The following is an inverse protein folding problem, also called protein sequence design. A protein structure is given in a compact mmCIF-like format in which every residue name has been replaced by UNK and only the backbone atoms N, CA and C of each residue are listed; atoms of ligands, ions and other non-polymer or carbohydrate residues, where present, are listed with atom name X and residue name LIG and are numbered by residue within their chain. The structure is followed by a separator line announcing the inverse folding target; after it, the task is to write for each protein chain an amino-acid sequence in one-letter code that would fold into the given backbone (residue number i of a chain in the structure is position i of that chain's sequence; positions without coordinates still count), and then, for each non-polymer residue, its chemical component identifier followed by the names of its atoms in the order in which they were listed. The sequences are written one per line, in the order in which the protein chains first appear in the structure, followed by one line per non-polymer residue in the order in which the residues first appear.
data_IF_366194938866
#
_entry.id   IF_366194938866
#
_cell.length_a   1.000
_cell.length_b   1.000
_cell.length_c   1.000
_cell.angle_alpha   90.00
_cell.angle_beta   90.00
_cell.angle_gamma   90.00
#
_symmetry.space_group_name_H-M   'P 1'
#
loop_
_entity.id
_entity.type
_entity.pdbx_description
1 polymer ?
#
# COMPACT_ATOMS: atom_id res chain seq x y z
N UNK A 1 29.42 14.58 -21.51
CA UNK A 1 29.91 14.11 -22.83
C UNK A 1 29.51 15.18 -23.93
N UNK A 2 28.07 15.29 -23.58
CA UNK A 2 26.97 16.22 -24.58
C UNK A 2 27.78 17.86 -24.85
N UNK A 3 28.18 18.33 -23.35
CA UNK A 3 29.42 19.56 -23.70
C UNK A 3 30.18 19.69 -24.37
N UNK A 4 31.36 18.34 -24.22
CA UNK A 4 32.40 18.39 -25.06
C UNK A 4 32.15 18.61 -26.79
N UNK A 5 31.12 17.56 -26.50
CA UNK A 5 30.65 17.15 -28.08
C UNK A 5 30.40 18.82 -29.36
N UNK A 6 29.27 19.81 -28.20
CA UNK A 6 28.96 20.74 -28.71
C UNK A 6 30.42 22.01 -29.06
N UNK A 7 31.25 21.44 -27.64
CA UNK A 7 32.05 22.69 -27.89
C UNK A 7 33.33 22.21 -29.21
N UNK A 8 33.11 21.09 -29.58
CA UNK A 8 34.14 20.52 -30.28
C UNK A 8 33.47 20.88 -31.48
N UNK A 9 32.08 20.81 -32.13
CA UNK A 9 31.32 20.86 -32.70
C UNK A 9 31.86 22.52 -33.20
N UNK A 10 31.55 23.62 -32.21
CA UNK A 10 31.98 24.80 -32.48
C UNK A 10 33.33 24.82 -33.03
N UNK A 11 34.40 24.30 -32.77
CA UNK A 11 35.58 24.81 -33.30
C UNK A 11 35.84 23.98 -34.73
N UNK A 12 34.81 22.68 -34.83
CA UNK A 12 35.54 22.16 -36.26
C UNK A 12 34.53 22.87 -37.25
N UNK A 13 33.23 23.53 -36.81
CA UNK A 13 32.40 24.48 -38.00
C UNK A 13 33.23 25.95 -38.25
N UNK A 14 33.77 26.14 -37.68
CA UNK A 14 34.72 27.77 -37.22
C UNK A 14 36.38 27.84 -37.94
N UNK A 15 36.54 26.07 -38.32
CA UNK A 15 37.65 26.00 -39.20
C UNK A 15 37.67 26.25 -40.64
N UNK A 16 38.42 27.05 -41.07
CA UNK A 16 38.61 26.90 -42.48
C UNK A 16 38.73 25.57 -43.36
N UNK A 17 37.93 25.23 -43.93
CA UNK A 17 38.37 23.77 -44.73
C UNK A 17 39.49 23.71 -45.69
N UNK A 18 40.73 23.01 -45.63
CA UNK A 18 41.80 22.96 -46.08
C UNK A 18 41.36 23.49 -48.02
N UNK A 19 40.40 22.90 -48.58
CA UNK A 19 40.41 22.98 -50.08
C UNK A 19 39.50 24.08 -50.22
N UNK A 20 38.23 24.03 -49.70
CA UNK A 20 37.48 25.66 -49.76
C UNK A 20 38.03 26.61 -49.25
N UNK A 21 38.68 26.45 -48.43
CA UNK A 21 39.18 27.55 -47.79
C UNK A 21 38.79 28.85 -47.00
N UNK A 22 37.10 28.11 -46.35
CA UNK A 22 36.13 28.47 -46.18
C UNK A 22 35.78 28.04 -45.06
N UNK A 23 35.09 28.42 -43.88
CA UNK A 23 34.68 27.76 -42.49
C UNK A 23 33.11 27.06 -43.45
N UNK A 24 32.73 25.57 -42.79
CA UNK A 24 31.72 24.75 -42.78
C UNK A 24 30.65 25.97 -42.61
N UNK A 25 30.47 26.77 -41.64
CA UNK A 25 29.54 27.40 -40.95
C UNK A 25 28.70 28.31 -41.91
N UNK A 26 30.07 28.90 -42.55
CA UNK A 26 29.79 30.39 -43.88
C UNK A 26 29.07 29.32 -44.81
N UNK A 27 29.58 27.95 -45.25
CA UNK A 27 28.82 27.89 -46.64
C UNK A 27 27.47 27.47 -46.21
N UNK A 28 27.18 26.72 -45.01
CA UNK A 28 25.98 26.34 -44.85
C UNK A 28 24.71 27.63 -44.26
N UNK A 29 25.66 28.51 -44.22
CA UNK A 29 24.48 29.65 -44.70
C UNK A 29 23.96 29.83 -46.13
N UNK A 30 24.85 29.46 -46.89
CA UNK A 30 24.27 30.03 -48.41
C UNK A 30 24.00 28.63 -49.25
N UNK A 31 24.02 27.26 -48.55
CA UNK A 31 23.62 26.10 -48.74
C UNK A 31 21.99 26.08 -48.37
N UNK A 32 21.96 26.37 -46.79
CA UNK A 32 20.50 26.60 -46.54
C UNK A 32 19.59 27.09 -47.40
N UNK A 33 19.67 27.95 -48.01
CA UNK A 33 19.27 28.75 -49.34
C UNK A 33 18.41 27.90 -50.12
N UNK A 34 19.01 26.46 -50.52
CA UNK A 34 18.91 25.62 -51.82
C UNK A 34 18.67 24.37 -51.20
N UNK A 35 18.65 23.89 -49.72
CA UNK A 35 18.16 23.02 -49.54
C UNK A 35 16.49 23.32 -48.61
N UNK A 36 16.02 21.95 -49.18
CA UNK A 36 14.52 21.56 -48.44
C UNK A 36 14.19 21.52 -47.24
N UNK A 37 13.35 22.18 -46.44
CA UNK A 37 13.24 22.16 -45.01
C UNK A 37 12.96 20.52 -44.87
N UNK A 38 13.24 19.98 -43.72
CA UNK A 38 12.70 18.82 -43.25
C UNK A 38 11.17 19.19 -43.03
N UNK A 39 10.36 17.83 -43.18
CA UNK A 39 9.10 17.58 -42.56
C UNK A 39 8.55 17.98 -41.33
N UNK A 40 7.77 19.01 -40.91
CA UNK A 40 7.54 18.66 -39.42
C UNK A 40 7.08 17.60 -38.56
N UNK A 41 6.84 16.86 -39.41
CA UNK A 41 6.23 15.63 -38.43
C UNK A 41 7.33 14.46 -38.98
N UNK A 42 7.58 13.55 -37.79
CA UNK A 42 8.78 12.77 -37.89
C UNK A 42 8.41 11.51 -38.85
N UNK A 43 9.37 11.28 -39.66
CA UNK A 43 9.19 10.00 -40.29
C UNK A 43 9.11 9.22 -39.69
N UNK A 44 8.13 7.97 -40.20
CA UNK A 44 8.13 6.73 -39.45
C UNK A 44 8.98 5.92 -38.34
N UNK A 45 10.14 6.19 -39.62
CA UNK A 45 11.67 5.68 -39.18
C UNK A 45 12.28 5.94 -38.37
N UNK A 46 11.93 7.71 -37.42
CA UNK A 46 12.42 7.75 -36.27
C UNK A 46 11.86 7.31 -35.21
N UNK A 47 10.57 6.92 -35.32
CA UNK A 47 10.08 6.09 -33.66
C UNK A 47 10.33 4.88 -33.16
N UNK A 48 11.44 4.09 -34.15
CA UNK A 48 12.14 3.05 -33.42
C UNK A 48 11.70 1.55 -34.02
N UNK A 49 11.45 0.68 -32.77
CA UNK A 49 11.48 -0.47 -33.16
C UNK A 49 9.89 -0.51 -32.66
N UNK A 50 8.61 -1.22 -33.57
CA UNK A 50 7.52 -1.35 -32.85
C UNK A 50 7.27 -2.46 -31.92
N UNK A 51 6.45 -2.70 -30.55
CA UNK A 51 6.34 -3.59 -29.85
C UNK A 51 4.80 -3.33 -29.73
N UNK A 52 4.18 -4.98 -29.31
CA UNK A 52 2.52 -4.78 -28.86
C UNK A 52 2.68 -4.84 -27.53
N UNK A 53 1.91 -4.23 -26.94
CA UNK A 53 1.52 -3.86 -25.57
C UNK A 53 0.76 -4.99 -24.90
N UNK A 54 1.26 -5.38 -23.77
CA UNK A 54 0.66 -7.01 -23.32
C UNK A 54 -0.58 -7.06 -23.39
N UNK A 55 -1.42 -8.02 -23.64
CA UNK A 55 -2.83 -7.96 -23.40
C UNK A 55 -3.22 -8.12 -22.19
N UNK A 56 -2.42 -8.81 -21.12
CA UNK A 56 -3.10 -8.95 -19.45
C UNK A 56 -1.90 -7.70 -18.70
N UNK A 57 -1.31 -7.31 -19.20
CA UNK A 57 -0.73 -6.19 -18.54
C UNK A 57 -0.40 -5.36 -19.74
N UNK A 58 -0.23 -3.86 -18.96
CA UNK A 58 0.02 -2.22 -19.50
C UNK A 58 1.43 -2.41 -19.40
N UNK A 59 2.03 -3.70 -19.87
CA UNK A 59 3.38 -2.98 -20.19
C UNK A 59 4.03 -3.95 -21.46
N UNK A 60 5.50 -3.36 -21.77
CA UNK A 60 6.11 -3.55 -23.28
C UNK A 60 7.36 -3.84 -22.82
N UNK A 61 7.78 -5.03 -23.67
CA UNK A 61 9.55 -5.34 -23.55
C UNK A 61 10.66 -4.53 -24.75
N UNK A 62 11.53 -3.88 -23.96
CA UNK A 62 12.23 -3.71 -25.31
C UNK A 62 13.86 -3.17 -24.32
N UNK A 63 14.59 -4.20 -25.51
CA UNK A 63 16.06 -4.64 -25.08
C UNK A 63 16.45 -5.48 -23.76
N UNK A 64 15.41 -6.39 -23.72
CA UNK A 64 15.10 -7.15 -22.69
C UNK A 64 14.45 -6.48 -21.45
N UNK A 65 14.41 -5.24 -21.48
CA UNK A 65 13.87 -4.13 -20.35
C UNK A 65 12.38 -4.35 -20.34
N UNK A 66 11.70 -4.50 -19.11
CA UNK A 66 9.93 -4.00 -19.29
C UNK A 66 9.66 -2.53 -18.76
N UNK A 67 8.70 -2.24 -19.55
CA UNK A 67 8.49 -0.55 -19.11
C UNK A 67 7.01 -0.56 -19.08
N UNK A 68 6.26 0.29 -18.54
CA UNK A 68 4.90 0.64 -18.35
C UNK A 68 4.71 1.30 -19.16
N UNK A 69 3.06 1.23 -19.53
CA UNK A 69 2.56 2.12 -20.44
C UNK A 69 0.92 2.23 -20.03
N UNK A 70 0.51 3.57 -20.24
CA UNK A 70 -1.32 3.49 -20.05
C UNK A 70 -2.04 2.36 -20.46
N UNK A 71 -2.80 2.46 -19.34
CA UNK A 71 -3.66 1.07 -19.03
C UNK A 71 -4.61 0.98 -20.60
N UNK A 72 -5.25 2.75 -21.34
CA UNK A 72 -5.64 2.64 -22.51
C UNK A 72 -4.92 1.79 -23.55
N UNK A 73 -3.76 1.41 -23.48
CA UNK A 73 -2.88 1.36 -24.46
C UNK A 73 -2.92 -0.30 -24.77
N UNK A 74 -3.64 -1.14 -23.93
CA UNK A 74 -3.25 -2.88 -23.16
C UNK A 74 -3.79 -3.01 -25.21
N UNK A 75 -2.97 -3.98 -25.54
CA UNK A 75 -3.25 -4.33 -27.11
C UNK A 75 -2.98 -3.81 -28.37
N UNK A 76 -2.48 -2.69 -28.22
CA UNK A 76 -2.24 -2.01 -29.17
C UNK A 76 -0.70 -1.72 -29.31
N UNK A 77 -0.49 -1.23 -30.66
CA UNK A 77 1.05 -1.33 -30.65
C UNK A 77 1.67 0.31 -30.97
N UNK A 78 2.43 0.17 -29.67
CA UNK A 78 3.10 1.14 -29.73
C UNK A 78 4.87 1.30 -30.37
N UNK A 79 5.58 2.45 -30.53
CA UNK A 79 7.31 1.96 -31.12
C UNK A 79 8.07 2.63 -29.40
N UNK A 80 9.02 1.97 -29.47
CA UNK A 80 9.81 1.87 -28.73
C UNK A 80 11.38 2.33 -29.56
N UNK A 81 12.12 3.44 -28.69
CA UNK A 81 13.21 3.76 -29.28
C UNK A 81 14.38 3.96 -27.83
N UNK A 82 15.79 3.45 -28.01
CA UNK A 82 16.24 4.65 -27.13
C UNK A 82 16.60 6.00 -27.70
N UNK A 83 17.31 6.76 -25.91
CA UNK A 83 17.23 8.07 -26.42
C UNK A 83 18.06 8.59 -25.48
N UNK A 84 19.19 8.62 -25.79
CA UNK A 84 20.66 7.90 -24.16
C UNK A 84 20.12 6.96 -23.41
N UNK A 85 20.57 7.26 -22.89
CA UNK A 85 19.76 6.34 -21.01
C UNK A 85 18.87 6.22 -20.61
N UNK A 86 17.59 6.62 -21.61
CA UNK A 86 16.40 6.52 -21.55
C UNK A 86 15.85 5.67 -23.13
N UNK A 87 14.56 5.31 -22.42
CA UNK A 87 13.47 4.98 -23.23
C UNK A 87 12.36 5.50 -23.57
N UNK A 88 11.88 6.00 -25.43
CA UNK A 88 10.96 6.88 -25.13
C UNK A 88 9.99 5.88 -26.15
N UNK A 89 8.91 5.46 -25.40
CA UNK A 89 7.69 5.00 -25.91
C UNK A 89 6.49 5.91 -26.95
N UNK A 90 6.28 5.53 -27.84
CA UNK A 90 5.08 6.54 -28.90
C UNK A 90 3.93 5.39 -29.62
N UNK A 91 3.11 6.19 -29.21
CA UNK A 91 1.87 5.79 -29.60
C UNK A 91 1.18 6.35 -30.62
N UNK A 92 0.77 5.97 -31.82
CA UNK A 92 0.62 6.27 -33.05
C UNK A 92 -1.07 6.22 -33.49
N UNK A 93 -2.07 7.34 -32.74
CA UNK A 93 -3.16 7.29 -33.20
C UNK A 93 -3.67 8.09 -34.11
N UNK A 94 -4.92 8.39 -33.76
CA UNK A 94 -5.96 9.30 -34.96
C UNK A 94 -5.16 10.38 -34.99
N UNK A 95 -4.52 11.10 -34.06
CA UNK A 95 -4.02 12.60 -33.92
C UNK A 95 -2.54 12.40 -34.23
N UNK A 96 -2.25 11.62 -34.55
CA UNK A 96 -0.71 11.77 -35.14
C UNK A 96 -0.02 11.02 -33.74
N UNK A 97 1.10 10.98 -33.98
CA UNK A 97 2.66 10.55 -32.96
C UNK A 97 2.04 11.17 -31.86
N UNK A 98 2.23 10.41 -30.41
CA UNK A 98 2.26 11.14 -29.39
C UNK A 98 3.54 10.46 -28.21
N UNK A 99 4.14 11.08 -27.64
CA UNK A 99 5.30 9.80 -26.26
C UNK A 99 3.96 10.28 -25.44
N UNK A 100 4.00 8.60 -24.99
CA UNK A 100 3.01 8.10 -23.95
C UNK A 100 3.64 7.88 -22.75
N UNK A 101 5.09 7.32 -22.76
CA UNK A 101 6.24 7.03 -21.71
C UNK A 101 7.43 7.20 -22.04
N UNK A 102 8.37 7.44 -21.05
CA UNK A 102 9.33 7.83 -20.79
C UNK A 102 9.97 7.33 -19.48
N UNK A 103 10.79 6.34 -20.02
CA UNK A 103 11.67 5.64 -18.46
C UNK A 103 13.01 5.02 -18.63
N UNK A 104 13.69 5.68 -17.79
CA UNK A 104 15.18 4.86 -17.85
C UNK A 104 15.45 4.06 -18.13
N UNK A 105 16.42 3.71 -18.48
CA UNK A 105 16.98 1.97 -19.25
C UNK A 105 17.28 1.24 -18.05
N UNK A 106 16.27 -0.28 -18.56
CA UNK A 106 17.00 -1.14 -17.21
C UNK A 106 17.29 -2.75 -17.69
N UNK A 107 17.36 -3.42 -16.90
CA UNK A 107 17.49 -4.54 -17.04
C UNK A 107 16.49 -5.37 -16.89
N UNK A 108 16.95 -7.03 -17.67
CA UNK A 108 15.57 -8.20 -17.20
C UNK A 108 15.77 -8.29 -15.63
N UNK A 109 14.37 -8.37 -15.15
CA UNK A 109 13.94 -8.88 -14.24
C UNK A 109 14.27 -6.95 -13.17
N UNK A 110 14.08 -6.26 -13.86
CA UNK A 110 13.95 -4.95 -12.95
C UNK A 110 13.29 -4.09 -13.68
N UNK A 111 11.83 -4.22 -13.91
CA UNK A 111 10.91 -3.76 -14.78
C UNK A 111 10.30 -1.90 -14.27
N UNK A 112 10.66 -1.14 -14.98
CA UNK A 112 10.07 0.66 -15.02
C UNK A 112 8.78 0.51 -14.92
N UNK A 113 8.29 0.68 -13.93
CA UNK A 113 6.83 1.28 -13.44
C UNK A 113 6.96 2.44 -13.49
N UNK A 114 5.50 2.93 -13.85
CA UNK A 114 5.18 4.72 -13.48
C UNK A 114 3.79 4.29 -13.32
N UNK A 115 3.50 4.43 -11.87
CA UNK A 115 2.07 4.29 -11.27
C UNK A 115 0.56 4.69 -11.91
N UNK A 116 0.99 6.16 -12.52
CA UNK A 116 0.15 7.30 -13.21
C UNK A 116 -0.59 6.61 -14.17
N UNK A 117 0.40 5.35 -14.91
CA UNK A 117 0.06 4.51 -16.09
C UNK A 117 -1.34 3.53 -15.71
N UNK A 118 -1.41 3.14 -14.70
CA UNK A 118 -2.88 2.26 -13.95
C UNK A 118 -3.79 2.90 -13.55
N UNK A 119 -4.79 2.85 -13.39
CA UNK A 119 -6.03 3.25 -12.64
C UNK A 119 -5.70 2.76 -11.14
N UNK A 120 -6.25 4.38 -10.41
CA UNK A 120 -5.86 4.25 -9.02
C UNK A 120 -6.38 2.69 -8.35
N UNK A 121 -5.89 1.98 -7.14
CA UNK A 121 -6.34 0.99 -7.12
C UNK A 121 -7.42 1.41 -6.23
N UNK A 122 -8.34 0.41 -6.14
CA UNK A 122 -9.77 0.86 -5.38
C UNK A 122 -9.47 0.64 -3.96
N UNK A 123 -8.84 0.03 -3.39
CA UNK A 123 -8.51 -0.51 -1.90
C UNK A 123 -6.78 -1.02 -1.88
N UNK A 124 -6.37 -0.28 -0.80
CA UNK A 124 -5.09 -0.46 -0.15
C UNK A 124 -4.98 -1.51 0.33
N UNK A 125 -3.91 -2.02 -0.17
CA UNK A 125 -3.41 -3.63 0.09
C UNK A 125 -3.51 -4.02 1.72
N UNK A 126 -3.09 -2.71 2.59
CA UNK A 126 -2.78 -3.00 3.51
C UNK A 126 -3.63 -2.93 4.70
N UNK A 127 -4.83 -2.68 4.38
CA UNK A 127 -5.48 -2.29 5.46
C UNK A 127 -7.32 -2.50 4.64
N UNK A 128 -7.06 -3.83 4.00
CA UNK A 128 -8.45 -4.37 3.66
C UNK A 128 -9.29 -4.67 5.09
N UNK A 129 -10.40 -3.32 4.67
CA UNK A 129 -11.88 -3.67 5.67
C UNK A 129 -12.49 -4.77 5.08
N UNK A 130 -12.97 -5.77 6.53
CA UNK A 130 -14.37 -7.01 6.25
C UNK A 130 -15.36 -6.42 5.31
N UNK A 131 -15.73 -6.90 4.25
CA UNK A 131 -17.08 -6.71 3.70
C UNK A 131 -17.57 -7.92 3.89
N UNK A 132 -19.04 -7.76 4.36
CA UNK A 132 -20.51 -8.94 4.44
C UNK A 132 -20.26 -9.77 3.03
N UNK A 133 -20.12 -10.89 2.70
CA UNK A 133 -20.51 -11.59 1.61
C UNK A 133 -21.91 -12.77 2.13
N UNK A 134 -22.70 -12.60 3.45
CA UNK A 134 -23.21 -13.62 3.76
C UNK A 134 -24.33 -12.95 5.06
N UNK A 135 -25.55 -12.98 5.05
CA UNK A 135 -26.58 -12.49 5.89
C UNK A 135 -25.93 -11.93 7.64
N UNK A 136 -25.43 -13.50 7.78
CA UNK A 136 -24.89 -13.44 8.96
C UNK A 136 -23.56 -12.36 9.32
N UNK A 137 -22.31 -12.36 8.62
CA UNK A 137 -21.78 -11.29 8.46
C UNK A 137 -22.12 -10.18 7.99
N UNK A 138 -23.40 -9.83 7.71
CA UNK A 138 -24.26 -8.28 7.46
C UNK A 138 -24.35 -7.68 8.70
N UNK A 139 -25.32 -9.18 9.56
CA UNK A 139 -25.98 -9.02 11.36
C UNK A 139 -25.09 -8.49 11.53
N UNK A 140 -23.72 -9.21 11.75
CA UNK A 140 -22.56 -8.80 12.82
C UNK A 140 -21.72 -8.04 12.69
N UNK A 141 -21.40 -7.44 11.53
CA UNK A 141 -20.97 -6.02 11.19
C UNK A 141 -21.56 -4.67 11.03
N UNK A 142 -23.49 -5.00 11.09
CA UNK A 142 -24.62 -4.53 11.98
C UNK A 142 -24.71 -3.80 13.21
N UNK A 143 -23.36 -4.52 14.10
CA UNK A 143 -23.33 -4.14 15.20
C UNK A 143 -22.46 -2.77 15.49
N UNK A 144 -22.02 -2.64 14.83
CA UNK A 144 -21.33 -1.09 14.76
C UNK A 144 -19.48 -1.49 14.31
N UNK A 145 -18.53 -0.76 14.82
CA UNK A 145 -17.28 -0.17 14.13
C UNK A 145 -16.53 -0.97 14.57
N UNK A 146 -16.74 -1.39 16.17
CA UNK A 146 -16.09 -2.39 16.95
C UNK A 146 -16.12 -4.06 16.23
N UNK A 147 -17.44 -4.37 15.57
CA UNK A 147 -17.26 -5.58 15.20
C UNK A 147 -16.20 -5.68 13.72
N UNK A 148 -15.89 -4.67 13.03
CA UNK A 148 -14.56 -4.88 12.27
C UNK A 148 -13.15 -4.64 12.58
N UNK A 149 -13.19 -3.72 13.67
CA UNK A 149 -12.04 -3.97 14.22
C UNK A 149 -11.97 -5.48 14.50
N UNK A 150 -12.60 -6.21 15.38
CA UNK A 150 -12.93 -7.60 15.87
C UNK A 150 -12.53 -8.10 14.85
N UNK A 151 -12.99 -8.44 13.49
CA UNK A 151 -12.64 -9.31 12.10
C UNK A 151 -11.87 -8.86 12.01
N UNK A 152 -10.82 -8.09 11.57
CA UNK A 152 -9.40 -7.72 11.39
C UNK A 152 -8.20 -8.16 12.27
N UNK A 153 -8.61 -8.09 13.73
CA UNK A 153 -7.90 -8.17 14.32
C UNK A 153 -7.79 -9.73 15.35
N UNK A 154 -9.27 -10.48 14.97
CA UNK A 154 -9.47 -11.99 14.77
C UNK A 154 -8.72 -12.89 13.95
N UNK A 155 -8.78 -12.08 12.48
CA UNK A 155 -7.90 -12.97 11.20
C UNK A 155 -6.56 -13.08 11.15
N UNK A 156 -6.10 -11.22 11.71
CA UNK A 156 -4.63 -11.53 12.73
C UNK A 156 -4.11 -12.41 13.27
N UNK A 157 -5.10 -12.66 14.44
CA UNK A 157 -4.52 -13.29 15.38
C UNK A 157 -4.96 -15.11 15.13
N UNK A 158 -5.61 -14.76 13.95
CA UNK A 158 -5.77 -16.26 13.75
C UNK A 158 -6.78 -17.36 13.88
N UNK A 159 -7.81 -16.53 14.55
CA UNK A 159 -8.76 -17.06 15.91
C UNK A 159 -9.44 -18.17 15.01
N UNK A 160 -9.85 -19.22 15.78
CA UNK A 160 -10.83 -20.06 15.05
C UNK A 160 -12.28 -20.24 15.75
N UNK A 161 -13.05 -20.85 14.83
CA UNK A 161 -14.45 -21.04 14.80
C UNK A 161 -15.27 -19.11 14.69
N UNK A 162 -14.93 -18.38 14.02
CA UNK A 162 -14.67 -16.78 13.74
C UNK A 162 -16.58 -16.66 13.32
N UNK A 163 -17.34 -17.95 12.77
CA UNK A 163 -18.42 -17.58 12.31
C UNK A 163 -19.24 -18.04 13.48
N UNK A 164 -19.33 -19.00 14.41
CA UNK A 164 -19.98 -19.46 15.68
C UNK A 164 -20.17 -17.88 16.57
N UNK A 165 -19.01 -17.46 16.86
CA UNK A 165 -18.50 -16.20 17.64
C UNK A 165 -19.58 -15.49 17.29
N UNK A 166 -19.64 -14.45 15.92
CA UNK A 166 -20.13 -13.95 15.46
C UNK A 166 -21.49 -14.07 15.83
N UNK A 167 -22.43 -15.35 15.50
CA UNK A 167 -23.81 -15.50 15.94
C UNK A 167 -23.67 -15.29 17.39
N UNK A 168 -22.90 -15.52 18.26
CA UNK A 168 -22.78 -15.54 19.59
C UNK A 168 -23.13 -14.03 19.82
N UNK A 169 -22.42 -13.01 19.46
CA UNK A 169 -22.01 -11.57 19.59
C UNK A 169 -23.42 -11.06 19.18
N UNK A 170 -23.95 -11.27 17.75
CA UNK A 170 -25.68 -10.90 17.25
C UNK A 170 -26.77 -11.56 18.68
N UNK A 171 -26.16 -12.69 19.15
CA UNK A 171 -27.39 -13.41 20.12
C UNK A 171 -27.07 -12.24 21.26
N UNK A 172 -25.45 -11.45 21.76
CA UNK A 172 -25.19 -11.06 22.81
C UNK A 172 -26.26 -9.46 22.49
N UNK A 173 -25.84 -8.85 21.36
CA UNK A 173 -26.67 -7.61 20.91
C UNK A 173 -28.10 -7.38 21.08
N UNK A 174 -28.68 -8.54 21.71
CA UNK A 174 -30.29 -8.47 21.59
C UNK A 174 -30.66 -8.36 23.02
N UNK A 175 -29.64 -8.70 23.83
CA UNK A 175 -29.53 -8.40 25.62
C UNK A 175 -28.97 -7.19 26.07
N UNK A 176 -28.01 -7.26 25.49
CA UNK A 176 -27.03 -6.00 25.81
C UNK A 176 -27.09 -4.44 24.94
N UNK A 177 -26.71 -3.28 25.37
CA UNK A 177 -27.17 -2.06 24.84
C UNK A 177 -26.21 -2.01 23.54
N UNK A 178 -26.45 -1.44 22.13
CA UNK A 178 -25.30 -1.23 21.29
C UNK A 178 -24.50 -0.51 21.96
N UNK A 179 -24.10 0.29 22.70
CA UNK A 179 -22.97 0.79 23.15
C UNK A 179 -21.60 -0.10 23.56
N UNK A 180 -21.98 -0.92 24.44
CA UNK A 180 -21.49 -1.66 25.20
C UNK A 180 -21.09 -3.22 24.56
N UNK A 181 -21.97 -3.32 23.42
CA UNK A 181 -21.15 -4.56 22.36
C UNK A 181 -20.28 -4.06 21.68
N UNK A 182 -20.82 -3.10 21.22
CA UNK A 182 -19.46 -2.01 20.41
C UNK A 182 -18.21 -2.23 21.27
N UNK A 183 -18.75 -1.48 22.53
CA UNK A 183 -16.83 -1.27 23.52
C UNK A 183 -16.42 -2.73 23.84
N UNK A 184 -17.27 -3.86 23.89
CA UNK A 184 -17.07 -5.08 24.49
C UNK A 184 -16.00 -5.17 23.30
N UNK A 185 -16.42 -5.55 21.72
CA UNK A 185 -15.78 -5.80 20.59
C UNK A 185 -14.41 -5.37 20.34
N UNK A 186 -14.65 -4.17 20.83
CA UNK A 186 -13.68 -3.42 20.42
C UNK A 186 -12.27 -3.77 21.73
N UNK A 187 -12.85 -3.69 22.91
CA UNK A 187 -11.87 -4.25 24.09
C UNK A 187 -11.39 -5.62 23.93
N UNK A 188 -12.07 -6.56 23.17
CA UNK A 188 -11.60 -7.61 22.98
C UNK A 188 -10.80 -7.61 21.71
N UNK A 189 -11.17 -7.15 20.64
CA UNK A 189 -10.28 -7.22 19.58
C UNK A 189 -8.44 -6.42 20.42
N UNK A 190 -8.94 -5.17 21.05
CA UNK A 190 -7.43 -4.52 21.76
C UNK A 190 -6.40 -5.51 22.30
N UNK A 191 -7.00 -6.27 23.46
CA UNK A 191 -6.97 -6.91 24.15
C UNK A 191 -6.21 -8.72 23.46
N UNK A 192 -6.52 -9.14 22.10
CA UNK A 192 -6.55 -10.35 21.46
C UNK A 192 -7.33 -11.56 21.73
N UNK A 193 -8.69 -11.07 23.35
CA UNK A 193 -9.36 -11.47 23.42
C UNK A 193 -10.29 -12.06 22.40
N UNK A 194 -10.25 -13.32 21.92
CA UNK A 194 -10.80 -14.37 20.53
C UNK A 194 -11.62 -15.81 21.29
N UNK A 195 -11.50 -16.01 22.37
CA UNK A 195 -12.10 -16.91 23.26
C UNK A 195 -13.48 -17.65 22.93
N UNK A 196 -14.20 -18.56 23.54
CA UNK A 196 -15.28 -18.94 23.79
C UNK A 196 -15.75 -18.13 24.65
N UNK A 197 -16.55 -17.46 24.82
CA UNK A 197 -17.27 -16.73 25.77
C UNK A 197 -16.88 -15.33 26.62
N UNK A 198 -15.40 -15.30 26.40
CA UNK A 198 -14.45 -13.68 26.07
C UNK A 198 -15.26 -12.57 26.12
N UNK A 199 -16.29 -12.82 24.53
CA UNK A 199 -17.41 -11.38 25.01
C UNK A 199 -18.37 -11.32 25.97
N UNK A 200 -19.03 -12.09 26.22
CA UNK A 200 -19.83 -12.18 27.73
C UNK A 200 -19.24 -12.17 28.82
N UNK A 201 -17.96 -12.50 29.39
CA UNK A 201 -17.03 -11.91 30.19
C UNK A 201 -16.78 -10.46 30.14
N UNK A 202 -16.48 -9.87 29.35
CA UNK A 202 -16.15 -8.53 29.03
C UNK A 202 -17.82 -7.58 29.59
N UNK A 203 -18.86 -7.98 28.95
CA UNK A 203 -20.04 -7.53 28.96
C UNK A 203 -20.41 -7.68 30.45
N UNK A 204 -20.05 -9.10 30.76
CA UNK A 204 -20.49 -8.70 32.33
C UNK A 204 -19.43 -8.20 33.45
N UNK A 205 -18.34 -7.77 32.78
CA UNK A 205 -17.57 -6.86 33.48
C UNK A 205 -17.77 -5.09 33.40
N UNK A 206 -17.80 -5.27 32.14
CA UNK A 206 -18.83 -3.28 32.04
C UNK A 206 -20.22 -3.43 32.60
N UNK A 207 -20.82 -4.63 32.88
CA UNK A 207 -22.76 -4.50 33.65
C UNK A 207 -22.02 -3.99 34.86
N UNK A 208 -21.44 -4.69 35.78
CA UNK A 208 -20.61 -4.73 36.91
C UNK A 208 -20.00 -3.32 37.32
N UNK A 209 -19.51 -2.62 36.45
CA UNK A 209 -18.58 -1.19 36.48
C UNK A 209 -19.51 0.18 36.22
N UNK A 210 -20.93 -0.38 35.31
CA UNK A 210 -21.87 0.79 35.46
C UNK A 210 -22.25 1.25 36.85
N UNK A 211 -23.08 -0.41 37.19
CA UNK A 211 -23.39 -0.28 38.67
C UNK A 211 -22.54 -0.09 39.80
N UNK A 212 -21.58 -0.15 39.58
CA UNK A 212 -20.45 0.04 40.65
C UNK A 212 -19.97 1.66 40.91
N UNK A 213 -19.85 2.42 41.53
CA UNK A 213 -18.98 3.89 41.46
C UNK A 213 -17.55 3.61 41.65
N UNK A 214 -16.44 3.35 40.60
CA UNK A 214 -15.32 2.90 40.59
C UNK A 214 -14.97 3.37 41.56
N UNK A 215 -13.63 2.44 42.31
CA UNK A 215 -13.61 2.21 43.51
C UNK A 215 -12.06 2.88 43.69
N UNK A 216 -12.38 4.54 43.53
CA UNK A 216 -11.29 5.62 43.88
C UNK A 216 -10.48 5.87 45.05
N UNK A 217 -9.69 5.69 44.98
CA UNK A 217 -8.65 6.14 46.34
C UNK A 217 -8.89 7.54 47.04
N UNK A 218 -9.39 7.17 48.06
CA UNK A 218 -10.02 8.73 49.07
C UNK A 218 -9.03 8.86 50.41
N UNK A 219 -8.88 9.66 50.72
CA UNK A 219 -8.34 10.11 52.37
C UNK A 219 -9.15 8.87 53.07
N UNK A 220 -9.87 7.79 52.94
CA UNK A 220 -10.82 7.14 54.06
C UNK A 220 -10.74 5.48 53.09
N UNK A 221 -10.06 5.51 52.07
CA UNK A 221 -9.99 4.26 51.02
C UNK A 221 -8.66 4.02 50.50
N UNK A 222 -7.61 3.25 50.90
CA UNK A 222 -6.64 2.95 50.09
C UNK A 222 -6.87 1.85 49.45
N UNK A 223 -5.96 1.73 48.28
CA UNK A 223 -6.15 0.52 47.14
C UNK A 223 -5.03 -0.24 47.29
N UNK A 224 -3.63 0.36 47.89
CA UNK A 224 -3.02 -0.84 48.69
C UNK A 224 -3.52 -2.14 49.51
N UNK A 225 -3.13 -3.28 48.87
CA UNK A 225 -3.42 -4.48 49.28
C UNK A 225 -2.70 -4.78 50.94
N UNK A 226 -3.72 -4.32 51.92
CA UNK A 226 -2.77 -4.04 53.07
C UNK A 226 -2.65 -5.71 53.83
N UNK A 227 -1.47 -5.97 54.48
CA UNK A 227 -1.15 -6.88 54.84
C UNK A 227 -2.12 -7.40 56.45
N UNK A 228 -3.06 -7.11 56.04
CA UNK A 228 -4.35 -7.76 57.28
C UNK A 228 -4.37 -8.89 57.27
N UNK A 229 -4.64 -9.34 55.99
CA UNK A 229 -4.75 -11.40 55.54
C UNK A 229 -3.44 -11.70 55.83
N UNK A 230 -2.39 -11.15 56.06
CA UNK A 230 -0.95 -12.50 56.96
C UNK A 230 -1.05 -12.31 58.31
N UNK A 231 -1.97 -11.31 58.63
CA UNK A 231 -2.19 -11.96 60.56
C UNK A 231 -2.66 -12.58 60.62
N UNK A 232 -3.23 -13.31 60.34
CA UNK A 232 -3.93 -14.62 60.35
C UNK A 232 -3.17 -16.06 60.67
N UNK A 233 -1.66 -16.10 59.97
CA UNK A 233 -0.95 -17.31 60.06
C UNK A 233 0.44 -16.92 60.77
N UNK A 234 0.18 -15.80 62.04
CA UNK A 234 1.12 -15.77 63.36
C UNK A 234 0.60 -16.29 64.53
N UNK A 235 -0.45 -16.69 64.65
CA UNK A 235 -1.50 -17.18 65.87
C UNK A 235 -0.86 -18.93 65.98
N UNK A 236 -0.68 -19.19 65.08
CA UNK A 236 -0.71 -20.79 65.49
C UNK A 236 0.43 -21.22 65.80
N UNK A 237 0.22 -20.68 66.93
CA UNK A 237 1.65 -21.38 67.87
C UNK A 237 1.44 -23.01 69.13
N UNK A 238 1.41 -23.58 68.39
CA UNK A 238 0.71 -25.07 68.96
C UNK A 238 2.47 -25.49 69.47
N UNK A 239 2.74 -25.36 70.70
CA UNK A 239 3.82 -26.47 70.99
C UNK A 239 3.32 -27.95 71.11
N UNK A 240 3.98 -29.05 70.39
CA UNK A 240 3.80 -30.14 70.96
C UNK A 240 4.76 -30.41 72.27
N UNK A 241 4.16 -31.41 73.37
CA UNK A 241 4.69 -31.42 74.58
C UNK A 241 5.48 -33.02 74.58
N UNK A 242 6.61 -32.89 74.91
CA UNK A 242 7.34 -33.85 75.55
C UNK A 242 6.39 -34.51 76.59
N UNK A 243 6.90 -36.25 76.38
CA UNK A 243 5.59 -36.98 77.34
C UNK A 243 7.39 -37.48 78.04
N UNK A 244 7.00 -38.57 79.28
CA UNK A 244 7.10 -39.57 80.06
C UNK A 244 8.50 -39.43 80.90
N UNK A 245 8.68 -40.20 81.99
CA UNK A 245 8.21 -40.94 82.77
C UNK A 245 8.66 -40.27 84.37
#
# INVERSE_FOLDING_TARGET
MEAACMEQEEVVNRRPHRVTRRAPAEMLLEERQRLHPLPQAPYTAAFGVSRQVEQATPMVTYEGGAYSVPESLVGESVWARAHGEEVVLVYVGRQGPVEVARHQRTTPGNPRVNEAHFKPRQSDPLHRQPRARTAEEAEFLGLGPGAALWLTEAAEAGASRVRAKMAEAVGLGKLFSPAAVVEALQLAAESGRFGEGDLESILRHQATMQDGSAARASDSHSLQEGTAAWAVLGNDDSHPGAIHA
#
